data_IF_936857325501
#
_entry.id   IF_936857325501
#
_cell.length_a   1.000
_cell.length_b   1.000
_cell.length_c   1.000
_cell.angle_alpha   90.00
_cell.angle_beta   90.00
_cell.angle_gamma   90.00
#
_symmetry.space_group_name_H-M   'P 1'
#
loop_
_entity.id
_entity.type
_entity.pdbx_description
1 polymer ?
#
# COMPACT_ATOMS: atom_id res chain seq x y z
N UNK A 1 15.01 38.06 32.01
CA UNK A 1 14.60 37.94 32.43
C UNK A 1 13.29 37.92 31.48
N UNK A 2 13.26 36.48 30.64
CA UNK A 2 11.70 36.27 30.10
C UNK A 2 11.85 34.92 30.59
N UNK A 3 10.70 34.80 31.51
CA UNK A 3 10.39 33.47 31.41
C UNK A 3 9.09 32.53 30.53
N UNK A 4 9.46 32.01 29.55
CA UNK A 4 8.81 31.00 28.60
C UNK A 4 8.17 29.93 29.38
N UNK A 5 7.16 30.00 30.35
CA UNK A 5 6.67 29.36 30.54
C UNK A 5 5.71 28.50 29.49
N UNK A 6 6.27 26.89 28.98
CA UNK A 6 5.51 26.26 28.05
C UNK A 6 4.85 24.84 29.19
N UNK A 7 3.38 25.70 29.44
CA UNK A 7 2.27 25.21 29.55
C UNK A 7 1.55 24.29 29.15
N UNK A 8 2.23 22.98 29.02
CA UNK A 8 1.87 22.32 28.22
C UNK A 8 1.35 20.78 29.00
N UNK A 9 -0.21 20.06 29.05
CA UNK A 9 -0.48 19.19 29.52
C UNK A 9 0.95 18.10 29.61
N UNK A 10 0.71 16.93 30.48
CA UNK A 10 1.14 16.09 30.83
C UNK A 10 0.90 15.33 29.76
N UNK A 11 0.48 14.87 28.69
CA UNK A 11 0.23 14.01 27.46
C UNK A 11 0.61 14.98 26.59
N UNK A 12 0.58 16.36 26.46
CA UNK A 12 1.36 17.31 25.38
C UNK A 12 2.95 16.48 24.97
N UNK A 13 3.12 17.39 26.66
CA UNK A 13 4.80 16.92 26.42
C UNK A 13 5.20 15.51 25.89
N UNK A 14 4.93 14.69 26.42
CA UNK A 14 4.45 13.03 26.25
C UNK A 14 4.66 13.09 24.81
N UNK A 15 3.66 13.37 23.90
CA UNK A 15 3.52 13.32 22.65
C UNK A 15 4.70 13.62 21.79
N UNK A 16 5.20 15.05 22.03
CA UNK A 16 6.36 16.54 21.89
C UNK A 16 7.83 14.95 22.01
N UNK A 17 7.90 14.10 23.11
CA UNK A 17 9.05 13.72 23.40
C UNK A 17 8.58 12.26 22.34
N UNK A 18 7.99 11.92 21.98
CA UNK A 18 7.37 10.76 21.30
C UNK A 18 7.94 10.95 19.90
N UNK A 19 7.47 12.50 19.42
CA UNK A 19 7.62 12.71 17.95
C UNK A 19 9.11 12.68 17.94
N UNK A 20 10.20 13.44 18.67
CA UNK A 20 11.25 13.26 18.80
C UNK A 20 11.96 11.67 18.59
N UNK A 21 11.64 11.05 19.84
CA UNK A 21 12.01 9.66 19.28
C UNK A 21 11.95 8.83 18.02
N UNK A 22 10.52 9.30 17.38
CA UNK A 22 10.05 9.16 16.06
C UNK A 22 11.15 9.37 15.37
N UNK A 23 11.46 10.51 15.52
CA UNK A 23 12.17 11.15 13.87
C UNK A 23 13.90 11.06 14.20
N UNK A 24 13.88 10.18 15.05
CA UNK A 24 15.25 9.85 15.38
C UNK A 24 15.80 8.45 14.90
N UNK A 25 14.80 7.59 15.42
CA UNK A 25 14.53 6.18 15.35
C UNK A 25 14.00 5.56 14.33
N UNK A 26 13.20 6.54 13.72
CA UNK A 26 12.26 6.08 12.29
C UNK A 26 10.61 4.92 12.94
N UNK A 27 11.01 4.32 13.88
CA UNK A 27 9.82 3.70 14.30
C UNK A 27 9.76 3.81 16.23
N UNK A 28 8.99 3.34 16.87
CA UNK A 28 8.79 2.83 17.96
C UNK A 28 7.73 1.86 18.54
N UNK A 29 7.46 1.18 19.00
CA UNK A 29 6.40 -0.25 19.81
C UNK A 29 5.80 0.33 21.05
N UNK A 30 4.44 0.02 21.31
CA UNK A 30 4.04 0.48 22.47
C UNK A 30 4.54 -0.28 23.68
N UNK A 31 5.61 -1.02 23.58
CA UNK A 31 6.56 -1.45 25.07
C UNK A 31 7.40 -0.87 24.76
N UNK A 32 8.21 0.13 23.89
CA UNK A 32 8.88 0.82 24.43
C UNK A 32 8.45 2.15 25.10
N UNK A 33 7.18 2.26 24.50
CA UNK A 33 6.22 3.67 25.14
C UNK A 33 5.75 3.04 26.42
N UNK A 34 5.18 2.06 27.12
CA UNK A 34 4.79 2.01 28.08
C UNK A 34 6.38 1.92 29.17
N UNK A 35 7.61 1.25 28.85
CA UNK A 35 8.72 1.69 29.75
C UNK A 35 9.36 2.71 29.82
N UNK A 36 9.23 3.77 28.61
CA UNK A 36 10.16 4.70 28.63
C UNK A 36 9.33 5.82 29.32
N UNK A 37 8.11 6.07 29.29
CA UNK A 37 7.21 6.84 29.69
C UNK A 37 5.83 6.55 30.95
N UNK A 38 6.18 5.13 31.23
CA UNK A 38 5.53 4.59 32.59
C UNK A 38 3.99 5.55 32.30
N UNK A 39 3.41 4.68 31.12
CA UNK A 39 1.94 4.85 31.01
C UNK A 39 1.56 3.12 30.75
N UNK A 40 0.40 3.58 30.21
CA UNK A 40 -0.63 2.25 30.19
C UNK A 40 -0.65 1.84 28.71
N UNK A 41 -0.62 0.74 27.79
CA UNK A 41 -0.79 0.73 26.99
C UNK A 41 -1.95 1.48 25.94
N UNK A 42 -3.26 1.51 27.13
CA UNK A 42 -3.92 1.86 26.19
C UNK A 42 -4.05 3.49 25.95
N UNK A 43 -2.71 3.82 27.22
CA UNK A 43 -2.28 5.65 26.57
C UNK A 43 -1.78 5.92 25.91
N UNK A 44 -0.70 4.68 25.37
CA UNK A 44 0.00 5.24 24.53
C UNK A 44 -0.43 4.44 23.35
N UNK A 45 -1.56 4.01 23.33
CA UNK A 45 -2.32 3.79 22.12
C UNK A 45 -3.43 4.91 21.80
N UNK A 46 -3.86 5.47 22.55
CA UNK A 46 -4.21 6.61 22.56
C UNK A 46 -3.44 7.64 22.23
N UNK A 47 -2.44 8.19 22.82
CA UNK A 47 -1.48 9.68 22.34
C UNK A 47 -1.05 9.11 20.89
N UNK A 48 -0.74 7.35 20.15
CA UNK A 48 -0.51 7.64 18.56
C UNK A 48 -1.61 8.12 18.15
N UNK A 49 -2.71 7.56 18.61
CA UNK A 49 -3.50 7.96 17.63
C UNK A 49 -3.82 9.29 17.79
N UNK A 50 -3.64 9.93 18.46
CA UNK A 50 -3.61 11.96 18.48
C UNK A 50 -2.80 12.11 17.45
N UNK A 51 -1.70 11.85 17.62
CA UNK A 51 -0.39 11.87 17.09
C UNK A 51 -0.40 11.74 15.27
N UNK A 52 -0.79 10.62 14.89
CA UNK A 52 -1.20 10.16 13.51
C UNK A 52 -2.59 11.35 12.84
N UNK A 53 -3.22 11.56 13.65
CA UNK A 53 -4.25 13.11 13.12
C UNK A 53 -3.09 14.34 13.23
N UNK A 54 -1.80 14.57 13.75
CA UNK A 54 -1.22 16.04 13.80
C UNK A 54 -0.34 15.78 13.38
N UNK A 55 0.56 14.63 13.23
CA UNK A 55 2.12 14.59 12.58
C UNK A 55 2.17 13.43 11.36
N UNK A 56 3.17 13.51 10.64
CA UNK A 56 3.23 12.67 9.64
C UNK A 56 3.91 11.01 10.79
N UNK A 57 3.31 10.52 11.30
CA UNK A 57 3.25 9.23 11.93
C UNK A 57 2.15 8.37 11.36
N UNK A 58 2.37 7.01 11.16
CA UNK A 58 1.65 5.57 10.73
C UNK A 58 1.74 5.03 11.69
N UNK A 59 0.81 4.34 11.92
CA UNK A 59 0.10 3.51 13.34
C UNK A 59 0.73 2.33 12.81
N UNK A 60 1.06 1.02 14.08
CA UNK A 60 1.12 0.22 13.29
C UNK A 60 0.31 -0.50 14.46
N UNK A 61 0.28 -2.43 13.88
CA UNK A 61 -0.53 -2.59 14.84
C UNK A 61 0.28 -3.21 16.12
N UNK A 62 1.88 -3.23 16.66
CA UNK A 62 2.61 -2.86 17.67
C UNK A 62 3.35 -1.71 18.28
N UNK A 63 2.66 -0.15 17.81
CA UNK A 63 3.84 1.03 17.84
C UNK A 63 3.43 1.98 16.24
N UNK A 64 4.19 2.98 15.97
CA UNK A 64 4.07 3.85 15.30
C UNK A 64 5.44 3.97 14.47
N UNK A 65 5.31 4.43 12.83
CA UNK A 65 6.90 4.61 12.31
C UNK A 65 6.35 6.34 12.07
N UNK A 66 7.64 7.37 12.04
CA UNK A 66 7.81 7.99 11.33
C UNK A 66 7.46 8.23 9.81
N UNK A 67 6.84 8.91 9.13
CA UNK A 67 6.71 9.29 7.56
C UNK A 67 7.05 10.87 7.32
N UNK A 68 7.89 11.25 8.17
CA UNK A 68 8.36 12.86 8.29
C UNK A 68 9.13 13.42 6.87
N UNK A 69 9.51 12.13 6.28
CA UNK A 69 10.33 12.43 5.05
C UNK A 69 9.24 11.88 4.16
N UNK A 70 9.14 12.83 2.90
CA UNK A 70 8.28 12.44 1.76
C UNK A 70 9.31 11.67 0.70
N UNK A 71 10.22 11.04 1.25
CA UNK A 71 11.35 10.27 0.90
C UNK A 71 10.67 8.78 0.57
N UNK A 72 9.87 8.33 -0.16
CA UNK A 72 9.06 7.01 0.09
C UNK A 72 10.54 5.95 0.04
N UNK A 73 11.12 5.51 1.13
CA UNK A 73 12.27 4.62 1.17
C UNK A 73 11.86 2.99 0.49
N UNK A 74 12.65 2.60 0.08
CA UNK A 74 12.53 1.10 -0.43
C UNK A 74 12.01 0.36 1.39
N UNK A 75 11.02 0.06 1.21
CA UNK A 75 10.50 -0.74 3.11
C UNK A 75 10.30 -2.03 2.29
N UNK A 76 10.64 -2.76 3.20
CA UNK A 76 10.71 -4.39 3.16
C UNK A 76 9.01 -4.68 3.27
N UNK A 77 8.41 -5.79 2.88
CA UNK A 77 7.19 -6.25 2.90
C UNK A 77 6.78 -6.39 3.86
N UNK A 78 7.85 -6.83 5.00
CA UNK A 78 7.43 -7.37 5.93
C UNK A 78 6.94 -5.98 7.30
N UNK A 79 7.83 -4.95 6.83
CA UNK A 79 7.63 -3.39 7.23
C UNK A 79 6.33 -3.12 6.87
N UNK A 80 5.81 -3.30 5.48
CA UNK A 80 4.56 -2.76 5.27
C UNK A 80 3.41 -3.50 5.37
N UNK A 81 3.12 -4.60 5.74
CA UNK A 81 2.36 -5.53 6.35
C UNK A 81 1.69 -5.12 7.06
N UNK A 82 2.20 -4.94 8.47
CA UNK A 82 1.11 -4.32 9.53
C UNK A 82 0.70 -2.76 9.59
N UNK A 83 1.46 -2.17 8.48
CA UNK A 83 0.81 -0.59 8.50
C UNK A 83 -0.67 -0.76 7.52
N UNK A 84 -1.28 0.32 8.23
CA UNK A 84 -2.86 0.22 7.99
C UNK A 84 -3.63 -0.97 7.14
N UNK A 85 -3.35 -2.12 8.16
CA UNK A 85 -3.49 -2.61 7.96
C UNK A 85 -5.45 -3.37 7.61
N UNK A 86 -5.97 -2.62 8.54
CA UNK A 86 -7.82 -2.79 8.03
C UNK A 86 -8.19 -1.87 7.17
N UNK A 87 -7.34 -1.22 6.73
CA UNK A 87 -7.78 -0.06 5.58
C UNK A 87 -7.53 -1.14 4.19
N UNK A 88 -6.12 -1.74 3.98
CA UNK A 88 -5.91 -3.00 3.08
C UNK A 88 -6.44 -3.79 3.12
N UNK A 89 -7.47 -4.67 4.15
CA UNK A 89 -8.24 -5.45 4.35
C UNK A 89 -9.60 -5.47 3.74
N UNK A 90 -10.51 -3.62 3.78
CA UNK A 90 -11.59 -3.46 3.21
C UNK A 90 -11.10 -2.94 1.65
N UNK A 91 -10.12 -2.75 0.97
CA UNK A 91 -9.16 -2.80 -0.26
C UNK A 91 -9.45 -3.78 -0.84
N UNK A 92 -8.68 -4.85 -0.28
CA UNK A 92 -8.60 -6.22 -0.69
C UNK A 92 -9.96 -6.85 -1.07
N UNK A 93 -11.08 -6.36 0.12
CA UNK A 93 -12.25 -7.02 0.16
C UNK A 93 -13.02 -6.18 -1.24
N UNK A 94 -12.69 -5.16 -1.08
CA UNK A 94 -13.86 -4.29 -2.52
C UNK A 94 -13.26 -5.28 -3.77
N UNK A 95 -11.77 -5.43 -3.99
CA UNK A 95 -11.20 -5.76 -5.18
C UNK A 95 -11.58 -6.86 -5.28
N UNK A 96 -11.46 -7.81 -4.43
CA UNK A 96 -12.22 -9.47 -4.73
C UNK A 96 -13.55 -9.17 -4.88
N UNK A 97 -14.49 -8.50 -4.65
CA UNK A 97 -15.82 -8.56 -5.16
C UNK A 97 -16.29 -7.59 -6.32
N UNK A 98 -14.72 -7.57 -7.17
CA UNK A 98 -14.65 -7.04 -8.64
C UNK A 98 -14.30 -8.22 -9.68
N UNK A 99 -14.16 -8.95 -9.43
CA UNK A 99 -13.39 -10.81 -9.93
C UNK A 99 -14.29 -11.33 -9.88
N UNK A 100 -14.94 -11.97 -11.07
CA UNK A 100 -15.76 -12.83 -11.45
C UNK A 100 -15.15 -14.22 -11.92
N UNK A 101 -16.28 -15.70 -11.71
CA UNK A 101 -15.89 -16.67 -12.48
C UNK A 101 -15.52 -16.32 -14.00
N UNK A 102 -14.07 -16.69 -14.31
CA UNK A 102 -13.94 -16.78 -15.79
C UNK A 102 -12.58 -15.72 -16.45
N UNK A 103 -12.54 -15.00 -14.81
CA UNK A 103 -11.47 -13.76 -14.90
C UNK A 103 -10.36 -14.55 -15.15
N UNK A 104 -9.52 -13.61 -15.80
CA UNK A 104 -7.52 -14.13 -15.79
C UNK A 104 -7.45 -12.36 -15.54
N UNK A 105 -6.85 -12.71 -13.82
CA UNK A 105 -6.31 -11.32 -12.84
C UNK A 105 -4.97 -10.99 -12.83
N UNK A 106 -4.44 -10.28 -12.94
CA UNK A 106 -2.81 -9.86 -12.58
C UNK A 106 -3.05 -9.09 -11.19
N UNK A 107 -1.94 -9.70 -10.18
CA UNK A 107 -1.38 -9.28 -9.22
C UNK A 107 -0.28 -8.61 -8.71
N UNK A 108 0.04 -7.63 -8.93
CA UNK A 108 1.49 -6.73 -8.93
C UNK A 108 1.75 -7.64 -7.06
N UNK A 109 2.70 -7.29 -6.85
CA UNK A 109 3.88 -7.11 -5.28
C UNK A 109 2.95 -6.21 -4.30
N UNK A 110 3.22 -6.24 -3.49
CA UNK A 110 2.16 -5.47 -2.12
C UNK A 110 1.47 -6.14 -1.23
N UNK A 111 1.35 -5.36 -0.18
CA UNK A 111 0.90 -6.38 0.88
C UNK A 111 -1.04 -6.08 0.85
N UNK A 112 -1.27 -5.13 -0.02
CA UNK A 112 -2.73 -5.10 0.01
C UNK A 112 -2.88 -6.06 -1.42
N UNK A 113 -2.46 -6.25 -1.97
CA UNK A 113 -2.71 -7.50 -3.44
C UNK A 113 -2.15 -9.24 -2.19
N UNK A 114 -1.43 -9.20 -1.64
CA UNK A 114 -1.37 -10.23 -0.55
C UNK A 114 -2.30 -10.33 0.23
N UNK A 115 -3.42 -9.52 0.56
CA UNK A 115 -4.46 -9.81 1.49
C UNK A 115 -5.56 -9.78 0.49
N UNK A 116 -5.72 -9.33 -0.52
CA UNK A 116 -6.38 -9.67 -1.92
C UNK A 116 -5.94 -11.14 -2.55
N UNK A 117 -4.98 -11.95 -2.49
CA UNK A 117 -4.88 -13.17 -2.71
C UNK A 117 -5.11 -13.98 -1.47
N UNK A 118 -5.09 -13.78 -0.64
CA UNK A 118 -6.02 -14.59 0.83
C UNK A 118 -7.21 -14.92 0.47
N UNK A 119 -7.65 -13.72 0.02
CA UNK A 119 -9.32 -14.01 -0.12
C UNK A 119 -9.66 -14.62 -1.75
N UNK A 120 -8.99 -14.88 -2.65
CA UNK A 120 -9.12 -15.07 -3.90
C UNK A 120 -8.35 -16.74 -3.55
N UNK A 121 -7.93 -16.87 -2.45
CA UNK A 121 -7.64 -18.58 -1.84
C UNK A 121 -8.91 -19.54 -2.23
N UNK A 122 -9.98 -18.68 -1.97
CA UNK A 122 -10.96 -19.68 -1.28
C UNK A 122 -12.45 -19.30 -2.80
N UNK A 123 -11.81 -18.97 -3.90
CA UNK A 123 -12.31 -18.73 -5.15
C UNK A 123 -12.10 -20.23 -5.90
N UNK A 124 -12.99 -20.25 -7.51
CA UNK A 124 -12.46 -21.55 -8.37
C UNK A 124 -12.69 -20.61 -9.44
N UNK A 125 -12.27 -21.29 -10.44
CA UNK A 125 -12.78 -20.49 -12.02
C UNK A 125 -12.44 -19.20 -12.79
N UNK A 126 -11.06 -18.87 -11.54
CA UNK A 126 -10.32 -17.61 -11.98
C UNK A 126 -8.73 -17.72 -12.65
N UNK A 127 -8.01 -17.36 -12.89
CA UNK A 127 -6.58 -17.28 -13.42
C UNK A 127 -6.00 -16.26 -12.53
N UNK A 128 -4.70 -16.28 -11.77
CA UNK A 128 -4.15 -15.05 -11.29
C UNK A 128 -2.61 -15.42 -12.09
N UNK A 129 -2.35 -14.43 -12.55
CA UNK A 129 -1.05 -13.92 -13.26
C UNK A 129 -0.51 -12.80 -11.84
N UNK A 130 1.25 -13.51 -11.45
CA UNK A 130 1.45 -12.47 -10.39
C UNK A 130 3.08 -12.53 -11.10
N UNK A 131 3.72 -11.45 -10.43
CA UNK A 131 5.40 -11.36 -10.44
C UNK A 131 5.32 -11.54 -8.81
N UNK A 132 4.60 -11.88 -7.72
CA UNK A 132 4.93 -11.80 -6.10
C UNK A 132 4.97 -13.48 -5.67
N UNK A 133 6.17 -13.54 -5.59
CA UNK A 133 6.66 -15.47 -5.02
C UNK A 133 5.53 -15.27 -3.85
N UNK A 134 5.45 -14.78 -2.90
CA UNK A 134 4.44 -14.67 -1.78
C UNK A 134 3.26 -14.82 -2.29
N UNK A 135 2.39 -13.97 -2.81
CA UNK A 135 1.24 -14.29 -3.67
C UNK A 135 0.78 -16.04 -4.11
N UNK A 136 2.05 -16.00 -5.17
CA UNK A 136 2.48 -17.54 -5.90
C UNK A 136 1.85 -18.50 -4.96
N UNK A 137 2.95 -18.46 -3.58
CA UNK A 137 2.59 -19.04 -2.23
C UNK A 137 1.42 -19.26 -1.36
N UNK A 138 1.11 -18.01 -1.25
CA UNK A 138 -0.15 -17.98 -0.92
C UNK A 138 -1.61 -19.13 -1.39
N UNK A 139 -1.43 -18.54 -3.03
CA UNK A 139 -2.41 -19.56 -4.04
C UNK A 139 -2.33 -20.59 -4.09
N UNK A 140 -0.86 -21.70 -3.83
CA UNK A 140 -0.47 -22.69 -3.89
C UNK A 140 -1.17 -23.67 -3.07
N UNK A 141 -1.91 -24.80 -4.10
CA UNK A 141 -2.98 -25.80 -3.05
C UNK A 141 -4.07 -25.40 -3.27
N UNK A 142 -4.52 -24.15 -3.53
CA UNK A 142 -6.13 -23.74 -3.81
C UNK A 142 -6.27 -24.48 -5.69
N UNK A 143 -7.66 -24.15 -5.97
CA UNK A 143 -8.42 -24.21 -7.09
C UNK A 143 -8.11 -23.12 -8.00
N UNK A 144 -7.37 -21.76 -7.73
CA UNK A 144 -7.08 -20.89 -8.23
C UNK A 144 -5.58 -21.33 -9.44
N UNK A 145 -5.54 -21.32 -10.80
CA UNK A 145 -4.70 -21.20 -11.50
C UNK A 145 -3.97 -20.26 -11.69
N UNK A 146 -2.40 -20.30 -10.92
CA UNK A 146 -1.55 -19.32 -11.13
C UNK A 146 -0.22 -19.34 -11.95
N UNK A 147 -0.60 -18.02 -12.91
CA UNK A 147 0.57 -18.05 -13.34
C UNK A 147 2.36 -16.97 -13.23
N UNK A 148 3.01 -17.54 -12.73
CA UNK A 148 4.45 -16.80 -12.08
C UNK A 148 4.93 -16.30 -13.54
N UNK A 149 5.40 -15.00 -13.29
CA UNK A 149 5.68 -14.04 -14.52
C UNK A 149 7.67 -14.98 -14.70
N UNK A 150 8.01 -14.76 -13.68
CA UNK A 150 9.77 -15.22 -13.71
C UNK A 150 10.00 -14.24 -13.34
N UNK A 151 12.05 -13.96 -13.34
CA UNK A 151 12.59 -12.97 -13.08
C UNK A 151 13.35 -13.59 -11.92
N UNK A 152 14.47 -12.52 -11.74
CA UNK A 152 15.25 -11.93 -10.32
C UNK A 152 14.11 -11.60 -9.12
N UNK A 153 14.15 -12.28 -8.36
CA UNK A 153 13.36 -11.94 -6.78
C UNK A 153 14.26 -10.98 -6.00
N UNK A 154 13.42 -10.08 -5.62
CA UNK A 154 13.85 -8.61 -4.73
C UNK A 154 13.59 -9.44 -3.51
N UNK A 155 14.36 -8.87 -2.90
CA UNK A 155 14.24 -9.35 -0.99
C UNK A 155 13.56 -8.99 -0.25
N UNK A 156 13.45 -7.37 -0.29
CA UNK A 156 12.46 -6.53 0.31
C UNK A 156 10.95 -6.79 -0.21
N UNK A 157 10.60 -6.68 -1.50
CA UNK A 157 9.26 -7.01 -1.73
C UNK A 157 8.46 -8.53 -2.56
N UNK A 158 9.57 -9.36 -2.49
CA UNK A 158 9.15 -10.20 -3.01
C UNK A 158 9.10 -10.13 -4.40
N UNK A 159 8.86 -9.57 -5.28
CA UNK A 159 8.18 -9.60 -6.35
C UNK A 159 9.84 -10.44 -7.40
N UNK A 160 9.44 -10.68 -8.49
CA UNK A 160 10.39 -11.54 -9.26
C UNK A 160 10.29 -9.65 -10.89
N UNK A 161 11.18 -9.36 -10.83
CA UNK A 161 11.81 -8.11 -11.74
C UNK A 161 12.62 -8.58 -12.82
N UNK A 162 12.91 -7.72 -14.03
CA UNK A 162 14.01 -7.69 -14.76
C UNK A 162 13.53 -8.32 -16.29
N UNK A 163 14.37 -8.42 -17.06
CA UNK A 163 14.13 -8.67 -18.74
C UNK A 163 13.22 -9.83 -18.69
N UNK A 164 13.49 -11.14 -18.07
CA UNK A 164 13.18 -12.62 -18.13
C UNK A 164 11.35 -12.66 -17.44
N UNK A 165 11.26 -11.83 -16.65
CA UNK A 165 9.49 -11.63 -16.29
C UNK A 165 9.21 -11.11 -17.51
N UNK A 166 9.97 -9.76 -17.74
CA UNK A 166 8.98 -8.70 -18.41
C UNK A 166 8.92 -9.63 -20.09
N UNK A 167 10.06 -10.26 -20.54
CA UNK A 167 9.77 -11.48 -21.71
C UNK A 167 8.67 -11.99 -21.49
N UNK A 168 8.33 -12.62 -20.35
CA UNK A 168 7.25 -13.47 -20.63
C UNK A 168 5.91 -12.80 -20.21
N UNK A 169 5.89 -11.93 -19.66
CA UNK A 169 4.53 -10.88 -19.84
C UNK A 169 3.79 -10.52 -20.94
N UNK A 170 4.80 -10.07 -21.73
CA UNK A 170 4.84 -9.81 -23.34
C UNK A 170 3.50 -10.54 -24.17
N UNK A 171 3.85 -11.90 -23.76
CA UNK A 171 2.50 -13.06 -23.78
C UNK A 171 1.75 -13.38 -23.59
N UNK A 172 1.47 -12.48 -22.54
CA UNK A 172 -0.13 -12.58 -21.70
C UNK A 172 -1.04 -11.81 -22.30
N UNK A 173 -2.42 -11.92 -21.84
CA UNK A 173 -3.34 -11.00 -22.11
C UNK A 173 -4.14 -10.88 -20.54
N UNK A 174 -4.17 -10.18 -19.92
CA UNK A 174 -4.80 -9.71 -18.51
C UNK A 174 -5.82 -9.30 -18.65
N UNK A 175 -7.36 -9.51 -18.16
CA UNK A 175 -8.53 -9.25 -18.13
C UNK A 175 -8.70 -8.11 -17.17
N UNK A 176 -8.16 -7.90 -16.11
CA UNK A 176 -8.08 -6.79 -14.70
C UNK A 176 -6.82 -7.29 -13.99
N UNK A 177 -5.96 -6.19 -13.80
CA UNK A 177 -4.43 -5.92 -13.47
C UNK A 177 -5.07 -5.31 -11.93
N UNK A 178 -4.48 -5.14 -11.00
CA UNK A 178 -4.79 -5.02 -9.64
C UNK A 178 -3.09 -4.67 -9.32
N UNK A 179 -2.81 -2.95 -9.19
CA UNK A 179 -1.16 -2.60 -9.34
C UNK A 179 -1.33 -2.03 -7.78
N UNK A 180 -0.50 -2.21 -6.80
CA UNK A 180 -0.19 -1.93 -5.98
C UNK A 180 1.12 -0.57 -6.16
N UNK A 181 0.74 0.17 -5.10
CA UNK A 181 1.66 1.65 -5.56
C UNK A 181 2.07 1.80 -3.97
N UNK A 182 3.58 2.75 -4.60
CA UNK A 182 4.08 3.24 -3.23
C UNK A 182 3.91 4.94 -3.07
N UNK A 183 3.14 5.60 -3.98
CA UNK A 183 2.64 6.88 -3.87
C UNK A 183 1.79 7.10 -5.23
N UNK A 184 0.78 8.18 -5.05
CA UNK A 184 -0.36 8.37 -6.21
C UNK A 184 -0.55 9.81 -6.13
N UNK A 185 -0.11 10.44 -7.03
CA UNK A 185 -0.67 11.81 -7.15
C UNK A 185 -1.13 12.49 -8.36
N UNK A 186 -1.73 13.79 -8.06
CA UNK A 186 -2.31 14.18 -9.91
C UNK A 186 -1.19 14.41 -10.64
N UNK A 187 0.06 14.86 -10.34
CA UNK A 187 1.07 15.07 -11.51
C UNK A 187 1.41 14.16 -11.98
N UNK A 188 1.67 13.40 -10.58
CA UNK A 188 3.04 11.92 -10.85
C UNK A 188 1.96 10.46 -11.26
N UNK A 189 1.17 10.73 -11.05
CA UNK A 189 0.30 9.35 -11.89
C UNK A 189 0.64 8.29 -10.41
N UNK A 190 0.69 6.93 -10.79
CA UNK A 190 1.53 5.92 -9.97
C UNK A 190 2.66 5.76 -9.60
N UNK A 191 3.52 5.20 -8.67
CA UNK A 191 5.03 5.55 -8.72
C UNK A 191 5.42 4.82 -7.16
N UNK A 192 6.61 3.78 -7.47
CA UNK A 192 6.76 2.94 -6.91
C UNK A 192 8.71 3.67 -6.31
N UNK A 193 9.36 3.08 -5.22
CA UNK A 193 10.58 3.03 -4.98
C UNK A 193 11.90 2.24 -6.10
N UNK A 194 11.35 1.21 -6.83
CA UNK A 194 12.33 0.59 -7.30
C UNK A 194 11.89 0.82 -9.27
N UNK A 195 13.14 1.07 -9.75
CA UNK A 195 12.89 0.67 -10.86
C UNK A 195 12.49 -0.29 -11.37
N UNK A 196 13.31 -1.24 -11.17
CA UNK A 196 12.85 -2.58 -11.57
C UNK A 196 11.45 -3.17 -11.17
N UNK A 197 10.99 -2.75 -10.28
CA UNK A 197 9.46 -3.05 -9.94
C UNK A 197 8.44 -2.03 -11.10
N UNK A 198 8.64 -0.68 -11.12
CA UNK A 198 8.24 0.07 -12.30
C UNK A 198 8.42 -0.57 -13.24
N UNK A 199 9.46 -1.34 -14.00
CA UNK A 199 9.53 -1.71 -15.41
C UNK A 199 8.16 -2.99 -15.81
N UNK A 200 8.58 -3.62 -14.59
CA UNK A 200 7.72 -5.00 -14.69
C UNK A 200 6.45 -4.82 -14.00
N UNK A 201 5.60 -3.34 -13.50
CA UNK A 201 4.12 -3.36 -13.18
C UNK A 201 4.10 -2.31 -14.95
N UNK A 202 4.60 -1.89 -15.59
CA UNK A 202 4.80 -0.84 -16.81
C UNK A 202 3.94 -1.70 -17.92
N UNK A 203 4.97 -3.44 -17.95
CA UNK A 203 4.98 -4.25 -19.08
C UNK A 203 3.52 -4.98 -18.59
N UNK A 204 2.73 -5.11 -17.09
CA UNK A 204 1.40 -5.74 -16.83
C UNK A 204 0.27 -5.03 -17.31
N UNK A 205 0.62 -3.90 -17.50
CA UNK A 205 -0.24 -2.52 -17.16
C UNK A 205 -0.53 -2.61 -18.72
N UNK A 206 0.57 -2.67 -19.95
CA UNK A 206 0.53 -2.86 -21.15
C UNK A 206 -0.26 -4.04 -21.98
N UNK A 207 -0.17 -5.44 -20.92
CA UNK A 207 -1.09 -6.31 -20.98
C UNK A 207 -2.03 -6.76 -20.60
N UNK A 208 -2.76 -5.73 -19.85
CA UNK A 208 -4.00 -5.42 -19.21
C UNK A 208 -5.06 -5.09 -19.85
N UNK A 209 -6.51 -5.30 -19.52
CA UNK A 209 -7.56 -4.73 -20.14
C UNK A 209 -7.82 -3.38 -19.75
N UNK A 210 -8.24 -3.68 -18.28
CA UNK A 210 -8.33 -2.73 -17.11
C UNK A 210 -7.52 -3.22 -16.23
N UNK A 211 -6.81 -1.73 -15.43
CA UNK A 211 -6.30 -1.52 -14.55
C UNK A 211 -6.24 -0.54 -13.19
N UNK A 212 -6.26 -1.48 -12.29
CA UNK A 212 -6.79 -0.77 -11.04
C UNK A 212 -6.00 -0.69 -10.58
N UNK A 213 -5.54 0.85 -10.06
CA UNK A 213 -4.22 0.96 -8.99
C UNK A 213 -5.45 0.93 -7.36
N UNK A 214 -4.57 -0.25 -6.52
CA UNK A 214 -4.81 -0.20 -5.42
C UNK A 214 -4.16 0.58 -4.14
N UNK A 215 -4.89 1.47 -3.35
CA UNK A 215 -3.69 1.81 -2.63
C UNK A 215 -4.88 2.47 -1.35
N UNK A 216 -4.08 2.86 -0.38
CA UNK A 216 -4.53 2.94 1.15
C UNK A 216 -4.71 5.06 1.13
N UNK A 217 -5.09 5.64 1.78
CA UNK A 217 -5.11 6.98 1.91
C UNK A 217 -3.46 7.57 2.40
N UNK A 218 -2.90 6.79 3.06
CA UNK A 218 -1.71 6.68 3.05
C UNK A 218 -0.84 7.09 2.00
N UNK A 219 -1.14 6.75 0.58
CA UNK A 219 -0.17 6.90 -0.59
C UNK A 219 -0.68 8.05 -1.10
N UNK A 220 -1.40 8.72 -1.24
CA UNK A 220 -2.23 9.68 -1.57
C UNK A 220 -1.47 11.23 -1.19
N UNK A 221 -1.06 11.92 -2.47
CA UNK A 221 -0.35 12.95 -2.53
C UNK A 221 1.11 12.50 -2.40
N UNK A 222 1.55 11.00 -2.30
CA UNK A 222 3.29 11.07 -2.65
C UNK A 222 3.41 10.59 -3.80
N UNK A 223 4.51 11.26 -3.97
CA UNK A 223 5.23 10.74 -5.25
C UNK A 223 6.59 9.95 -5.06
N UNK A 224 6.64 8.38 -5.23
CA UNK A 224 8.18 7.99 -5.31
C UNK A 224 9.01 8.35 -6.87
N UNK A 225 10.33 7.38 -6.69
CA UNK A 225 11.14 7.61 -7.19
C UNK A 225 10.94 7.35 -8.82
N UNK A 226 10.11 6.05 -9.32
CA UNK A 226 10.49 6.10 -10.55
C UNK A 226 8.72 6.01 -10.57
N UNK A 227 8.29 6.45 -11.82
CA UNK A 227 6.57 6.42 -12.41
C UNK A 227 6.67 5.00 -13.00
N UNK A 228 5.16 4.88 -12.55
CA UNK A 228 4.86 3.56 -13.25
C UNK A 228 3.79 3.31 -14.32
N UNK A 229 2.95 4.53 -14.40
CA UNK A 229 1.51 5.03 -15.13
C UNK A 229 1.39 6.43 -14.84
N UNK A 230 0.74 7.19 -15.82
CA UNK A 230 0.19 8.59 -15.57
C UNK A 230 -1.17 8.07 -15.63
N UNK A 231 -2.11 9.28 -15.31
CA UNK A 231 -3.54 8.91 -14.65
C UNK A 231 -4.51 8.61 -15.59
N UNK A 232 -4.03 8.91 -16.76
CA UNK A 232 -4.86 8.78 -17.88
C UNK A 232 -4.97 6.82 -18.55
N UNK A 233 -3.69 6.36 -18.13
CA UNK A 233 -3.64 4.98 -18.65
C UNK A 233 -4.40 3.78 -17.82
N UNK A 234 -4.74 4.30 -16.77
CA UNK A 234 -5.74 3.74 -15.45
C UNK A 234 -6.93 3.79 -16.03
N UNK A 235 -7.65 2.79 -15.31
CA UNK A 235 -9.07 2.59 -15.64
C UNK A 235 -9.98 2.94 -13.90
N UNK A 236 -9.53 2.46 -13.13
CA UNK A 236 -10.10 2.78 -11.88
C UNK A 236 -8.81 2.71 -10.59
N UNK A 237 -9.74 3.09 -9.47
CA UNK A 237 -9.02 2.96 -8.07
C UNK A 237 -9.66 2.40 -7.33
N UNK A 238 -8.99 1.79 -5.98
CA UNK A 238 -9.78 1.34 -5.14
C UNK A 238 -9.14 1.72 -4.02
N UNK A 239 -9.80 2.26 -3.23
CA UNK A 239 -9.14 2.74 -1.74
C UNK A 239 -10.06 3.14 -0.58
N UNK A 240 -9.45 3.04 0.29
CA UNK A 240 -10.65 3.19 1.96
C UNK A 240 -11.12 4.41 1.99
N UNK A 241 -11.00 5.80 1.43
CA UNK A 241 -11.77 6.67 1.61
C UNK A 241 -12.19 7.30 0.01
N UNK A 242 -12.90 8.18 0.39
CA UNK A 242 -13.09 9.21 -0.86
C UNK A 242 -12.04 9.55 -0.48
N UNK A 243 -11.81 10.08 -2.30
CA UNK A 243 -10.76 11.47 -3.14
C UNK A 243 -11.33 12.66 -2.83
N UNK A 244 -10.30 13.70 -2.26
CA UNK A 244 -10.68 15.13 -2.28
C UNK A 244 -9.70 15.53 -3.47
N UNK A 245 -9.85 16.95 -3.63
CA UNK A 245 -8.36 18.03 -4.36
C UNK A 245 -8.00 17.12 -5.63
N UNK A 246 -7.29 18.06 -6.30
CA UNK A 246 -6.56 17.27 -7.20
C UNK A 246 -6.51 15.91 -7.52
N UNK A 247 -6.36 15.05 -6.95
CA UNK A 247 -6.66 13.59 -7.55
C UNK A 247 -7.84 13.71 -7.88
N UNK A 248 -9.02 13.74 -7.18
CA UNK A 248 -10.08 13.81 -7.25
C UNK A 248 -10.46 14.29 -8.51
N UNK A 249 -10.21 15.46 -8.91
CA UNK A 249 -10.39 16.45 -9.89
C UNK A 249 -9.71 15.58 -11.20
N UNK A 250 -8.81 15.63 -11.03
CA UNK A 250 -7.76 14.54 -12.62
C UNK A 250 -8.71 13.09 -12.67
N UNK A 251 -9.12 12.86 -11.23
CA UNK A 251 -9.80 11.34 -11.34
C UNK A 251 -11.19 11.52 -12.25
N UNK A 252 -11.75 12.41 -12.01
CA UNK A 252 -13.29 12.81 -13.05
C UNK A 252 -12.68 12.88 -14.36
N UNK A 253 -11.58 14.14 -14.83
CA UNK A 253 -11.04 14.44 -15.94
C UNK A 253 -10.57 13.65 -16.89
N UNK A 254 -10.44 12.44 -16.40
CA UNK A 254 -9.94 11.55 -16.86
C UNK A 254 -10.78 10.09 -16.67
N UNK A 255 -12.16 10.23 -15.99
CA UNK A 255 -13.07 9.31 -15.94
C UNK A 255 -12.46 7.87 -15.62
N UNK A 256 -11.54 7.99 -14.22
CA UNK A 256 -11.31 7.47 -13.97
C UNK A 256 -12.31 6.66 -12.81
N UNK A 257 -12.91 5.49 -12.24
CA UNK A 257 -13.82 4.88 -11.58
C UNK A 257 -13.10 4.72 -10.10
N UNK A 258 -13.51 5.44 -9.13
CA UNK A 258 -13.29 5.73 -7.78
C UNK A 258 -13.84 4.38 -7.33
N UNK A 259 -13.51 3.63 -6.92
CA UNK A 259 -14.23 2.16 -5.54
C UNK A 259 -13.47 2.90 -4.06
N UNK A 260 -14.44 3.08 -3.67
CA UNK A 260 -14.09 2.95 -2.49
C UNK A 260 -14.89 1.90 -1.61
N UNK A 261 -14.00 1.38 -0.59
CA UNK A 261 -13.89 0.79 0.33
C UNK A 261 -14.49 0.81 1.30
N UNK A 262 -15.55 1.04 1.35
CA UNK A 262 -16.94 1.81 2.53
C UNK A 262 -16.48 0.68 4.45
N UNK A 263 -16.24 1.62 5.23
CA UNK A 263 -16.27 0.32 6.80
C UNK A 263 -17.53 -0.47 7.06
N UNK A 264 -17.19 -1.48 7.26
CA UNK A 264 -18.51 -3.05 7.19
C UNK A 264 -19.51 -2.26 8.38
N UNK A 265 -20.63 -1.64 8.43
CA UNK A 265 -21.38 -1.48 9.99
C UNK A 265 -21.34 -2.96 10.90
#
# INVERSE_FOLDING_TARGET
MVDSNVSGSKGQRRREAILQLLKQQGRITIQELVERFDCSEATARRDLEQMEAAYPIIRTIGGAMYDGMNTVRDTAFAEREGLSYLEKERIAAKAASLIEEGDVIGLSGGTTNYLLAKLLKLRSGITVVTNAVNIAMELAGSSVQVVVTGGIMRHNSFELCGPLGEGMVAHLNIGKMFIGVDGISAAGGITTYSEQEAQIAKALIKRSHTTYAVFDQTKVGKTSLFSIAALPELQAFITDVPLTGDLADKAGQHRIVVHVAAEQE
#
